data_IF_978780025674
#
_entry.id   IF_978780025674
#
_cell.length_a   1.000
_cell.length_b   1.000
_cell.length_c   1.000
_cell.angle_alpha   90.00
_cell.angle_beta   90.00
_cell.angle_gamma   90.00
#
_symmetry.space_group_name_H-M   'P 1'
#
loop_
_entity.id
_entity.type
_entity.pdbx_description
1 polymer ?
#
# COMPACT_ATOMS: atom_id res chain seq x y z
N UNK A 1 8.38 34.34 18.30
CA UNK A 1 7.16 33.40 18.98
C UNK A 1 7.21 32.36 17.77
N UNK A 2 7.21 31.01 18.30
CA UNK A 2 7.12 30.07 17.40
C UNK A 2 5.63 29.98 17.82
N UNK A 3 4.84 29.79 16.66
CA UNK A 3 3.18 29.17 16.60
C UNK A 3 3.72 27.68 16.04
N UNK A 4 3.86 26.56 16.60
CA UNK A 4 3.57 24.77 16.49
C UNK A 4 2.41 24.53 15.61
N UNK A 5 2.64 24.53 14.06
CA UNK A 5 0.82 24.18 13.77
C UNK A 5 1.87 22.66 13.71
N UNK A 6 0.75 22.40 15.19
CA UNK A 6 0.44 21.42 15.30
C UNK A 6 0.05 20.50 14.02
N UNK A 7 1.01 19.61 13.32
CA UNK A 7 0.38 18.88 12.08
C UNK A 7 0.08 17.58 12.85
N UNK A 8 -1.80 17.78 12.40
CA UNK A 8 -2.39 16.76 12.86
C UNK A 8 -1.68 15.64 11.92
N UNK A 9 -1.33 14.36 12.61
CA UNK A 9 -0.65 13.16 11.68
C UNK A 9 -1.80 12.60 11.35
N UNK A 10 -2.36 13.26 10.26
CA UNK A 10 -3.25 12.53 9.19
C UNK A 10 -2.46 10.99 8.38
N UNK A 11 -2.77 9.93 9.01
CA UNK A 11 -2.63 8.73 8.42
C UNK A 11 -2.62 8.78 6.63
N UNK A 12 -1.27 8.53 5.82
CA UNK A 12 -1.50 8.53 4.74
C UNK A 12 -1.82 7.23 3.92
N UNK A 13 -2.55 6.49 2.95
CA UNK A 13 -2.46 5.82 2.44
C UNK A 13 -1.67 4.40 2.65
N UNK A 14 -0.41 4.72 2.50
CA UNK A 14 0.58 4.31 2.70
C UNK A 14 1.11 3.44 4.09
N UNK A 15 1.11 4.87 5.26
CA UNK A 15 1.43 4.42 6.35
C UNK A 15 0.03 3.03 7.16
N UNK A 16 -1.14 3.68 6.71
CA UNK A 16 -1.84 2.33 6.89
C UNK A 16 -1.44 1.20 6.11
N UNK A 17 -1.22 0.80 4.78
CA UNK A 17 -1.05 -0.23 4.95
C UNK A 17 0.13 -1.11 4.96
N UNK A 18 1.51 -0.28 5.73
CA UNK A 18 2.30 -0.33 6.44
C UNK A 18 1.55 -1.07 7.61
N UNK A 19 1.09 -0.45 8.38
CA UNK A 19 0.71 -1.00 9.27
C UNK A 19 -0.08 -2.38 9.74
N UNK A 20 -1.03 -2.10 8.77
CA UNK A 20 -2.18 -3.40 7.85
C UNK A 20 -1.01 -5.05 8.28
N UNK A 21 -0.15 -4.68 7.31
CA UNK A 21 0.96 -5.67 6.78
C UNK A 21 1.60 -6.19 8.46
N UNK A 22 1.91 -5.24 9.08
CA UNK A 22 2.80 -5.20 10.32
C UNK A 22 2.26 -5.96 11.39
N UNK A 23 0.72 -6.14 10.70
CA UNK A 23 -0.74 -6.83 11.85
C UNK A 23 -0.33 -8.66 11.56
N UNK A 24 -0.37 -8.89 10.67
CA UNK A 24 -0.30 -10.12 10.22
C UNK A 24 0.04 -11.31 10.79
N UNK A 25 -0.27 -12.36 11.15
CA UNK A 25 -0.38 -13.33 12.35
C UNK A 25 -0.55 -12.95 13.92
N UNK A 26 -1.32 -11.53 14.17
CA UNK A 26 -1.54 -11.87 15.01
C UNK A 26 -3.12 -12.59 14.91
N UNK A 27 -3.17 -13.44 16.29
CA UNK A 27 -4.40 -13.99 16.74
C UNK A 27 -5.32 -13.87 17.76
N UNK A 28 -6.22 -14.43 18.28
CA UNK A 28 -7.11 -14.22 19.38
C UNK A 28 -6.46 -14.85 20.58
N UNK A 29 -6.66 -14.25 21.76
CA UNK A 29 -5.85 -14.27 22.81
C UNK A 29 -6.92 -14.64 23.97
N UNK A 30 -7.45 -15.41 24.54
CA UNK A 30 -7.60 -16.45 23.75
C UNK A 30 -7.74 -17.47 22.72
N UNK A 31 -7.42 -18.34 21.74
CA UNK A 31 -8.19 -18.94 20.75
C UNK A 31 -9.54 -19.10 20.65
N UNK A 32 -10.10 -18.49 19.74
CA UNK A 32 -11.42 -18.26 19.47
C UNK A 32 -12.21 -17.53 20.80
N UNK A 33 -11.72 -16.45 20.91
CA UNK A 33 -12.43 -15.76 22.03
C UNK A 33 -12.82 -14.16 21.31
N UNK A 34 -12.66 -14.55 20.72
CA UNK A 34 -12.61 -12.60 20.02
C UNK A 34 -11.91 -11.51 20.81
N UNK A 35 -11.13 -12.21 21.39
CA UNK A 35 -10.46 -10.96 22.33
C UNK A 35 -9.26 -10.87 21.39
N UNK A 36 -8.78 -9.24 21.18
CA UNK A 36 -7.88 -8.78 20.64
C UNK A 36 -7.35 -7.40 21.13
N UNK A 37 -6.21 -7.08 20.79
CA UNK A 37 -5.97 -5.73 20.92
C UNK A 37 -6.44 -4.67 20.07
N UNK A 38 -6.96 -5.14 19.22
CA UNK A 38 -7.86 -3.77 18.36
C UNK A 38 -9.06 -3.41 18.87
N UNK A 39 -9.85 -4.22 19.75
CA UNK A 39 -10.81 -3.80 20.65
C UNK A 39 -10.46 -2.96 21.37
N UNK A 40 -9.08 -3.23 22.70
CA UNK A 40 -8.90 -2.80 23.47
C UNK A 40 -8.29 -0.72 22.34
N UNK A 41 -7.41 -1.14 21.52
CA UNK A 41 -7.16 0.53 21.08
C UNK A 41 -7.98 1.15 21.08
N UNK A 42 -9.90 0.53 20.43
CA UNK A 42 -10.84 1.47 19.50
C UNK A 42 -11.31 1.66 20.86
N UNK A 43 -12.46 0.33 21.56
CA UNK A 43 -13.77 0.06 21.94
C UNK A 43 -13.39 -1.01 22.97
N UNK A 44 -13.01 -0.54 24.13
CA UNK A 44 -12.69 -1.90 25.16
C UNK A 44 -13.69 -2.75 25.23
N UNK A 45 -14.79 -2.25 25.70
CA UNK A 45 -16.11 -2.72 26.02
C UNK A 45 -16.78 -4.32 25.23
N UNK A 46 -15.91 -3.71 23.92
CA UNK A 46 -17.04 -4.82 22.82
C UNK A 46 -15.47 -5.97 22.71
N UNK A 47 -14.49 -5.87 23.47
CA UNK A 47 -13.54 -6.97 23.08
C UNK A 47 -13.76 -8.38 23.33
N UNK A 48 -14.19 -9.47 22.56
CA UNK A 48 -14.80 -10.27 22.26
C UNK A 48 -16.01 -10.25 21.31
N UNK A 49 -16.24 -9.10 20.93
CA UNK A 49 -16.90 -9.16 19.19
C UNK A 49 -16.33 -9.33 18.36
N UNK A 50 -16.85 -10.09 16.86
CA UNK A 50 -16.07 -10.06 15.53
C UNK A 50 -15.37 -8.72 15.24
N UNK A 51 -14.23 -8.81 15.07
CA UNK A 51 -13.35 -7.94 15.09
C UNK A 51 -12.80 -7.39 13.74
N UNK A 52 -13.13 -7.54 12.61
CA UNK A 52 -13.24 -6.82 11.15
C UNK A 52 -13.10 -6.17 11.05
N UNK A 53 -13.68 -5.07 11.34
CA UNK A 53 -13.78 -3.58 11.29
C UNK A 53 -12.96 -3.21 12.55
N UNK A 54 -12.91 -3.78 13.35
CA UNK A 54 -12.39 -3.03 14.83
C UNK A 54 -10.29 -3.11 14.24
N UNK A 55 -9.86 -4.23 13.31
CA UNK A 55 -8.80 -4.05 12.96
C UNK A 55 -8.35 -2.50 12.04
N UNK A 56 -9.19 -2.40 11.17
CA UNK A 56 -9.07 -1.58 10.11
C UNK A 56 -9.40 0.10 10.92
N UNK A 57 -10.29 0.31 12.07
CA UNK A 57 -10.56 0.97 13.01
C UNK A 57 -8.97 1.46 14.04
N UNK A 58 -8.66 0.71 13.92
CA UNK A 58 -7.26 0.62 15.04
C UNK A 58 -6.34 1.01 14.11
N UNK A 59 -6.34 0.41 12.94
CA UNK A 59 -5.00 1.14 12.49
C UNK A 59 -5.42 2.55 11.72
N UNK A 60 -6.42 2.87 11.63
CA UNK A 60 -6.65 4.50 11.18
C UNK A 60 -6.61 5.56 12.96
N UNK A 61 -7.16 4.56 14.05
CA UNK A 61 -6.25 5.47 15.47
C UNK A 61 -5.16 5.58 15.44
N UNK A 62 -4.52 4.76 15.25
CA UNK A 62 -3.05 4.79 15.39
C UNK A 62 -2.41 5.34 14.58
N UNK A 63 -2.71 6.31 12.85
CA UNK A 63 -2.80 6.85 11.84
C UNK A 63 -2.84 8.08 12.44
N UNK A 64 -3.75 8.54 13.58
CA UNK A 64 -4.52 9.91 14.29
C UNK A 64 -5.69 10.03 13.61
N UNK A 65 -6.11 9.18 12.58
CA UNK A 65 -7.25 9.79 11.87
C UNK A 65 -8.55 8.85 12.77
N UNK A 66 -9.53 9.46 13.34
CA UNK A 66 -10.34 8.76 13.55
C UNK A 66 -11.67 8.75 12.84
N UNK A 67 -11.93 7.24 12.22
CA UNK A 67 -13.65 7.53 11.51
C UNK A 67 -14.43 7.84 11.90
N UNK A 68 -14.45 8.11 12.95
CA UNK A 68 -16.05 8.54 13.37
C UNK A 68 -16.32 9.76 13.20
N UNK A 69 -15.51 10.39 12.62
CA UNK A 69 -15.48 11.86 12.19
C UNK A 69 -15.67 11.96 11.02
N UNK A 70 -15.92 10.62 10.52
CA UNK A 70 -16.08 10.47 8.83
C UNK A 70 -18.11 10.54 8.43
N UNK A 71 -18.18 9.30 9.85
CA UNK A 71 -19.28 8.70 10.00
C UNK A 71 -20.15 8.48 10.98
N UNK A 72 -19.99 9.99 12.10
CA UNK A 72 -20.63 10.04 13.29
C UNK A 72 -21.63 9.29 14.48
N UNK A 73 -21.47 7.68 13.72
CA UNK A 73 -21.76 6.85 14.91
C UNK A 73 -20.84 5.11 14.38
N UNK A 74 -20.40 4.52 15.59
CA UNK A 74 -19.20 3.91 15.79
C UNK A 74 -19.22 2.90 14.31
N UNK A 75 -17.79 2.94 13.76
CA UNK A 75 -17.60 2.40 12.21
C UNK A 75 -17.62 0.93 12.54
N UNK A 76 -17.93 0.11 13.35
CA UNK A 76 -17.41 -1.15 13.80
C UNK A 76 -18.58 -2.32 12.63
N UNK A 77 -19.74 -1.58 12.46
CA UNK A 77 -20.69 -2.28 12.06
C UNK A 77 -20.73 -2.27 10.43
N UNK A 78 -19.80 -3.46 9.92
CA UNK A 78 -19.89 -3.75 8.53
C UNK A 78 -21.23 -3.37 7.55
N UNK A 79 -22.22 -3.53 7.69
CA UNK A 79 -23.41 -2.67 6.81
C UNK A 79 -23.42 -1.49 7.07
N UNK A 80 -23.38 -1.14 8.45
CA UNK A 80 -23.56 0.33 8.60
C UNK A 80 -22.04 1.51 7.40
N UNK A 81 -20.73 0.73 7.66
CA UNK A 81 -19.79 0.84 6.59
C UNK A 81 -20.37 1.64 5.31
N UNK A 82 -20.62 0.22 4.85
CA UNK A 82 -21.12 -0.10 3.48
C UNK A 82 -22.25 1.00 3.41
N UNK A 83 -23.24 1.46 4.16
CA UNK A 83 -24.76 2.36 3.93
C UNK A 83 -23.70 4.05 3.97
N UNK A 84 -23.07 3.84 4.65
CA UNK A 84 -22.43 5.25 5.01
C UNK A 84 -21.55 5.85 4.32
N UNK A 85 -20.67 4.88 3.62
CA UNK A 85 -19.41 5.20 2.84
C UNK A 85 -20.48 5.47 1.08
N UNK A 86 -21.68 4.73 1.33
CA UNK A 86 -22.57 5.12 0.02
C UNK A 86 -23.23 6.08 -0.27
N UNK A 87 -23.46 6.80 1.17
CA UNK A 87 -24.51 8.08 1.45
C UNK A 87 -23.42 9.27 0.95
N UNK A 88 -22.00 9.07 1.72
CA UNK A 88 -21.09 9.79 1.40
C UNK A 88 -19.99 9.84 -0.05
N UNK A 89 -20.82 9.01 -0.94
CA UNK A 89 -20.02 9.19 -2.68
C UNK A 89 -18.92 8.69 -2.25
N UNK A 90 -18.18 7.65 -1.17
CA UNK A 90 -17.10 7.15 -1.70
C UNK A 90 -16.94 5.75 -1.44
N UNK A 91 -18.30 5.30 -2.35
CA UNK A 91 -18.59 3.57 -2.51
C UNK A 91 -17.92 3.72 -3.99
N UNK A 92 -17.06 3.01 -4.46
CA UNK A 92 -16.53 2.16 -5.54
C UNK A 92 -16.77 0.69 -5.56
N UNK A 93 -16.93 0.41 -7.21
CA UNK A 93 -17.15 -0.42 -8.06
C UNK A 93 -15.49 -1.06 -8.43
N UNK A 94 -14.78 -0.05 -9.02
CA UNK A 94 -13.35 -0.30 -9.24
C UNK A 94 -12.65 -0.37 -8.25
N UNK A 95 -11.31 -1.33 -7.61
CA UNK A 95 -10.04 -1.20 -6.94
C UNK A 95 -9.44 -0.31 -7.28
N UNK A 96 -8.66 0.40 -5.70
CA UNK A 96 -7.72 0.61 -5.97
C UNK A 96 -6.82 0.36 -4.88
N UNK A 97 -5.71 0.33 -5.30
CA UNK A 97 -4.58 -0.26 -3.35
C UNK A 97 -4.65 0.79 -2.83
N UNK A 98 -5.67 0.28 -1.36
CA UNK A 98 -5.60 1.11 0.22
C UNK A 98 -7.24 1.44 0.34
N UNK A 99 -8.17 0.58 -1.01
CA UNK A 99 -9.39 0.40 -0.18
C UNK A 99 -9.87 0.01 0.54
N UNK A 100 -10.71 0.10 1.21
CA UNK A 100 -11.41 -1.20 1.54
C UNK A 100 -12.51 -1.74 1.58
N UNK A 101 -11.96 -2.88 1.37
CA UNK A 101 -13.30 -3.98 0.79
C UNK A 101 -14.55 -4.25 1.55
N UNK A 102 -15.57 -4.44 0.88
CA UNK A 102 -16.87 -4.77 1.90
C UNK A 102 -17.14 -5.69 1.00
N UNK A 103 -17.08 -6.86 2.01
CA UNK A 103 -17.72 -8.29 1.52
C UNK A 103 -18.79 -8.95 2.04
N UNK A 104 -19.37 -9.90 1.27
CA UNK A 104 -20.31 -10.34 1.88
C UNK A 104 -21.62 -10.80 0.63
N UNK A 105 -22.28 -11.96 1.26
CA UNK A 105 -23.34 -12.63 0.01
C UNK A 105 -24.95 -11.63 -0.24
N UNK A 106 -25.44 -11.79 0.74
CA UNK A 106 -26.67 -10.75 0.95
C UNK A 106 -26.45 -9.67 2.07
N UNK A 107 -25.89 -9.94 2.41
CA UNK A 107 -25.51 -8.12 3.38
C UNK A 107 -23.94 -8.58 3.71
N UNK A 108 -23.48 -6.91 3.48
CA UNK A 108 -22.13 -6.74 4.06
C UNK A 108 -22.01 -7.53 5.62
N UNK A 109 -20.51 -8.32 5.47
CA UNK A 109 -20.59 -9.02 6.56
C UNK A 109 -18.69 -9.50 7.05
N UNK A 110 -18.29 -8.69 6.15
CA UNK A 110 -16.70 -8.80 6.10
C UNK A 110 -15.81 -7.72 5.59
N UNK A 111 -14.71 -6.57 6.20
CA UNK A 111 -13.90 -5.93 5.90
C UNK A 111 -12.81 -6.36 5.60
N UNK A 112 -11.69 -5.43 4.89
CA UNK A 112 -10.48 -5.52 4.80
C UNK A 112 -9.72 -4.86 4.12
N UNK A 113 -8.27 -4.34 4.22
CA UNK A 113 -8.06 -3.25 3.17
C UNK A 113 -7.49 -4.27 1.66
N UNK A 114 -7.24 -3.46 1.01
CA UNK A 114 -6.69 -4.20 -0.51
C UNK A 114 -5.27 -3.63 -0.61
N UNK A 115 -4.49 -4.77 -0.71
CA UNK A 115 -2.88 -4.16 -0.80
C UNK A 115 -2.58 -4.54 -1.71
N UNK A 116 -3.08 -5.31 -3.33
CA UNK A 116 -2.95 -5.13 -4.35
C UNK A 116 -3.62 -5.39 -5.22
N UNK A 117 -4.10 -5.31 -6.11
CA UNK A 117 -5.10 -5.56 -7.17
C UNK A 117 -4.09 -6.12 -8.19
N UNK A 118 -4.58 -7.36 -8.31
CA UNK A 118 -3.96 -8.62 -9.44
C UNK A 118 -4.35 -8.79 -10.29
N UNK A 119 -5.30 -8.45 -10.57
CA UNK A 119 -6.39 -8.37 -12.00
C UNK A 119 -7.64 -7.44 -11.69
N UNK A 120 -7.51 -6.61 -12.64
CA UNK A 120 -8.96 -5.70 -12.76
C UNK A 120 -10.24 -6.26 -13.09
N UNK A 121 -11.46 -6.39 -12.90
CA UNK A 121 -12.50 -6.84 -13.18
C UNK A 121 -13.89 -6.29 -12.53
N UNK A 122 -14.86 -6.65 -13.11
CA UNK A 122 -16.38 -6.37 -12.61
C UNK A 122 -16.79 -6.91 -11.38
N UNK A 123 -17.47 -6.46 -10.24
CA UNK A 123 -17.88 -6.65 -9.54
C UNK A 123 -18.79 -7.89 -9.55
N UNK A 124 -18.78 -8.94 -8.99
CA UNK A 124 -19.76 -10.57 -8.77
C UNK A 124 -18.25 -11.05 -9.73
N UNK A 125 -17.47 -11.09 -10.70
CA UNK A 125 -16.88 -11.53 -11.26
C UNK A 125 -15.72 -12.49 -10.53
N UNK A 126 -15.40 -13.13 -11.46
CA UNK A 126 -13.93 -14.14 -10.85
C UNK A 126 -13.03 -13.16 -11.65
N UNK A 127 -13.04 -12.34 -12.55
CA UNK A 127 -11.92 -12.14 -13.48
C UNK A 127 -11.34 -10.72 -12.29
N UNK A 128 -11.90 -10.05 -11.60
CA UNK A 128 -11.42 -9.16 -10.37
C UNK A 128 -10.83 -10.17 -9.04
N UNK A 129 -9.78 -9.73 -8.94
CA UNK A 129 -8.88 -10.49 -8.99
C UNK A 129 -7.80 -9.52 -7.71
N UNK A 130 -7.53 -9.33 -6.24
CA UNK A 130 -7.23 -8.76 -5.76
C UNK A 130 -6.69 -9.67 -4.36
N UNK A 131 -5.78 -8.86 -3.63
CA UNK A 131 -5.05 -9.38 -2.17
C UNK A 131 -5.09 -8.44 -1.65
N UNK A 132 -5.39 -8.79 -0.14
CA UNK A 132 -6.17 -7.83 1.17
C UNK A 132 -5.37 -8.32 2.13
N UNK A 133 -5.03 -7.56 3.15
CA UNK A 133 -4.86 -7.72 4.45
C UNK A 133 -6.40 -7.60 5.45
N UNK A 134 -7.03 -8.66 6.10
CA UNK A 134 -7.86 -9.15 7.23
C UNK A 134 -7.73 -9.39 8.29
N UNK A 135 -8.30 -8.93 9.55
CA UNK A 135 -8.80 -9.05 10.73
C UNK A 135 -9.75 -10.07 11.12
N UNK A 136 -9.77 -10.50 11.85
CA UNK A 136 -10.90 -11.82 11.76
C UNK A 136 -11.46 -12.72 10.61
N UNK A 137 -10.73 -13.41 9.91
CA UNK A 137 -10.62 -14.52 9.06
C UNK A 137 -9.17 -15.51 9.13
N UNK A 138 -9.78 -16.49 8.95
CA UNK A 138 -8.94 -17.83 9.05
C UNK A 138 -7.69 -17.69 8.39
N UNK A 139 -6.72 -18.78 8.29
CA UNK A 139 -5.34 -18.74 7.85
C UNK A 139 -5.51 -19.10 6.45
N UNK A 140 -6.42 -20.36 5.94
CA UNK A 140 -6.84 -20.72 5.14
C UNK A 140 -8.39 -20.34 4.44
N UNK A 141 -8.58 -21.10 3.53
CA UNK A 141 -10.25 -21.57 2.80
C UNK A 141 -11.07 -22.36 3.79
N UNK A 142 -10.54 -23.21 4.44
CA UNK A 142 -10.76 -23.60 5.67
C UNK A 142 -11.18 -22.83 7.05
N UNK A 143 -12.43 -23.01 7.56
CA UNK A 143 -12.70 -22.17 8.48
C UNK A 143 -13.45 -20.77 7.94
N UNK A 144 -13.99 -19.88 9.35
CA UNK A 144 -14.93 -18.38 8.93
C UNK A 144 -14.00 -17.57 8.05
N UNK A 145 -14.48 -16.95 7.07
CA UNK A 145 -13.87 -15.81 6.48
C UNK A 145 -14.22 -14.65 7.13
N UNK A 146 -15.38 -14.66 8.17
CA UNK A 146 -15.84 -13.19 8.17
C UNK A 146 -15.67 -13.17 9.94
N UNK A 147 -15.73 -14.76 10.81
CA UNK A 147 -15.19 -14.72 11.98
C UNK A 147 -14.09 -15.69 12.27
N UNK A 148 -13.22 -15.09 11.58
CA UNK A 148 -12.33 -16.14 12.22
C UNK A 148 -11.29 -15.71 13.00
N UNK A 149 -10.23 -16.49 12.94
CA UNK A 149 -8.95 -15.96 14.53
C UNK A 149 -8.05 -15.23 14.45
N UNK A 150 -7.72 -14.30 13.29
CA UNK A 150 -6.41 -13.58 13.23
C UNK A 150 -6.37 -12.88 12.22
N UNK A 151 -5.41 -11.77 11.69
CA UNK A 151 -4.40 -11.31 10.23
C UNK A 151 -4.65 -12.01 9.80
N UNK A 152 -4.74 -12.01 8.53
CA UNK A 152 -4.28 -12.50 7.06
C UNK A 152 -4.13 -11.73 6.19
N UNK A 153 -2.77 -12.04 5.10
CA UNK A 153 -3.06 -11.71 3.72
C UNK A 153 -4.20 -12.93 3.15
N UNK A 154 -5.05 -12.48 2.50
CA UNK A 154 -5.64 -13.22 1.43
C UNK A 154 -5.97 -12.57 -0.04
N UNK A 155 -6.68 -13.79 -0.80
CA UNK A 155 -6.85 -13.66 -2.38
C UNK A 155 -7.91 -13.63 -2.25
N UNK A 156 -8.73 -12.46 -2.81
CA UNK A 156 -10.61 -12.43 -3.07
C UNK A 156 -10.27 -12.46 -4.50
N UNK A 157 -11.54 -12.98 -4.86
CA UNK A 157 -12.26 -12.71 -6.18
C UNK A 157 -13.57 -11.94 -5.76
N UNK A 158 -14.11 -11.18 -7.17
CA UNK A 158 -15.00 -10.61 -7.41
C UNK A 158 -16.35 -10.71 -7.00
N UNK A 159 -16.26 -12.27 -7.15
CA UNK A 159 -17.46 -13.16 -6.69
C UNK A 159 -18.17 -12.63 -5.20
N UNK A 160 -16.99 -12.32 -4.17
CA UNK A 160 -17.42 -11.91 -2.89
C UNK A 160 -17.51 -10.74 -2.29
N UNK A 161 -16.89 -9.86 -3.40
CA UNK A 161 -16.96 -8.26 -3.42
C UNK A 161 -18.16 -7.61 -3.32
N UNK A 162 -18.95 -6.74 -2.77
CA UNK A 162 -19.79 -6.05 -2.28
C UNK A 162 -19.26 -4.40 -3.41
N UNK A 163 -18.20 -4.30 -2.87
CA UNK A 163 -17.61 -3.02 -3.52
C UNK A 163 -16.20 -2.52 -2.63
N UNK A 164 -16.48 -1.15 -2.44
CA UNK A 164 -15.46 -0.78 -1.93
C UNK A 164 -14.99 0.11 -1.69
N UNK A 165 -14.92 1.38 -0.31
CA UNK A 165 -14.96 1.87 0.71
C UNK A 165 -13.55 2.54 0.29
N UNK A 166 -13.60 4.38 -0.45
CA UNK A 166 -11.78 4.87 -0.32
C UNK A 166 -11.93 5.75 0.60
N UNK A 167 -11.29 5.33 1.70
CA UNK A 167 -11.07 6.54 2.89
C UNK A 167 -10.84 7.67 2.17
N UNK A 168 -10.66 8.53 2.30
CA UNK A 168 -9.76 9.80 2.38
C UNK A 168 -8.34 10.00 3.07
N UNK A 169 -7.74 9.63 2.43
CA UNK A 169 -6.45 9.59 3.13
C UNK A 169 -5.75 11.15 3.01
N UNK A 170 -4.86 11.07 4.30
CA UNK A 170 -3.83 12.17 3.83
C UNK A 170 -3.16 12.09 2.86
N UNK A 171 -3.07 12.90 1.75
CA UNK A 171 -2.35 13.57 1.08
C UNK A 171 -0.74 12.90 1.58
N UNK A 172 0.05 11.76 1.02
CA UNK A 172 1.55 11.89 1.27
C UNK A 172 2.23 13.07 1.61
N UNK A 173 2.29 13.54 2.88
CA UNK A 173 2.85 14.67 3.06
C UNK A 173 3.62 15.00 2.07
N UNK A 174 4.23 15.92 1.18
CA UNK A 174 5.57 16.70 0.62
C UNK A 174 6.80 16.49 1.69
N UNK A 175 7.41 15.48 0.97
CA UNK A 175 8.65 15.20 1.58
C UNK A 175 9.32 16.56 2.34
N UNK A 176 8.96 16.69 3.40
CA UNK A 176 10.12 17.53 3.88
C UNK A 176 11.31 17.33 4.48
N UNK A 177 12.01 18.07 3.99
CA UNK A 177 13.61 18.02 4.17
C UNK A 177 13.91 18.10 5.48
N UNK A 178 14.73 17.36 6.17
CA UNK A 178 15.75 17.78 7.06
C UNK A 178 16.26 18.37 6.25
N UNK A 179 16.52 19.74 6.70
CA UNK A 179 17.51 20.93 5.76
C UNK A 179 18.71 20.28 6.40
N UNK A 180 19.55 19.10 5.86
CA UNK A 180 21.12 19.07 5.89
C UNK A 180 22.03 20.72 5.09
N UNK A 181 21.68 21.33 6.11
CA UNK A 181 22.98 22.05 6.13
C UNK A 181 24.52 21.82 5.21
N UNK A 182 24.01 21.97 4.03
CA UNK A 182 25.23 21.57 2.75
C UNK A 182 26.48 22.23 3.61
N UNK A 183 27.03 21.55 4.18
CA UNK A 183 28.75 22.30 4.45
C UNK A 183 29.08 21.54 3.04
N UNK A 184 29.50 21.96 2.37
CA UNK A 184 31.27 21.75 1.35
C UNK A 184 31.73 20.91 2.11
N UNK A 185 32.28 19.84 2.07
CA UNK A 185 33.62 19.34 1.97
C UNK A 185 34.08 18.21 1.22
N UNK A 186 35.18 18.73 0.59
CA UNK A 186 36.14 18.28 -0.44
C UNK A 186 36.50 16.80 -0.37
N UNK A 187 36.06 15.71 -1.70
CA UNK A 187 35.94 14.33 -1.38
C UNK A 187 37.24 13.80 -1.51
N UNK A 188 36.91 12.91 -0.17
CA UNK A 188 38.25 12.07 0.88
C UNK A 188 37.26 11.16 1.26
N UNK A 189 38.27 9.56 0.23
CA UNK A 189 37.95 8.33 0.65
C UNK A 189 36.71 7.66 0.90
N UNK A 190 36.86 7.12 -0.97
CA UNK A 190 35.26 6.18 -1.20
C UNK A 190 34.77 5.13 0.39
N UNK A 191 33.99 4.90 1.04
CA UNK A 191 33.21 4.40 1.24
C UNK A 191 32.60 3.52 0.38
N UNK A 192 32.25 2.32 -0.04
CA UNK A 192 31.11 1.76 -0.79
C UNK A 192 29.83 2.16 -0.12
N UNK A 193 29.13 2.87 -1.19
CA UNK A 193 27.76 2.75 -1.30
C UNK A 193 27.22 1.81 -0.85
N UNK A 194 26.36 1.44 0.89
CA UNK A 194 25.90 0.49 1.34
C UNK A 194 24.73 0.87 1.57
N UNK A 195 23.64 0.20 0.45
CA UNK A 195 22.25 0.17 0.67
C UNK A 195 21.77 -0.41 2.04
N UNK A 196 20.16 -0.43 2.47
CA UNK A 196 19.89 -1.00 3.59
C UNK A 196 18.41 -1.68 3.56
N UNK A 197 18.37 -2.75 4.13
CA UNK A 197 16.87 -2.92 4.08
C UNK A 197 15.14 -2.32 3.76
N UNK A 198 15.62 -0.59 4.20
CA UNK A 198 14.84 0.29 4.09
C UNK A 198 15.25 0.49 3.01
N UNK A 199 16.03 0.63 1.77
CA UNK A 199 16.58 1.29 0.55
C UNK A 199 15.40 -0.17 -0.49
N UNK A 200 15.89 -1.28 0.23
CA UNK A 200 14.87 -2.52 -0.44
C UNK A 200 13.49 -1.79 -0.49
N UNK A 201 12.97 -1.96 0.64
CA UNK A 201 11.43 -1.54 0.91
C UNK A 201 11.22 -0.25 0.09
N UNK A 202 11.28 1.19 0.48
CA UNK A 202 11.53 2.09 -0.21
C UNK A 202 11.01 2.13 -1.48
N UNK A 203 12.52 1.23 -2.62
CA UNK A 203 12.07 0.72 -3.97
C UNK A 203 10.71 -0.07 -4.35
N UNK A 204 10.83 -1.14 -3.47
CA UNK A 204 9.18 -1.79 -3.32
C UNK A 204 8.12 -0.92 -3.52
N UNK A 205 7.88 0.21 -2.56
CA UNK A 205 6.84 1.49 -2.60
C UNK A 205 7.25 2.10 -3.85
N UNK A 206 8.45 2.49 -4.40
CA UNK A 206 7.85 3.07 -5.58
C UNK A 206 7.24 2.15 -7.19
N UNK A 207 7.93 0.90 -7.01
CA UNK A 207 7.42 0.07 -7.57
C UNK A 207 5.97 -0.70 -7.47
N UNK A 208 5.25 -0.23 -6.58
CA UNK A 208 4.02 -1.19 -5.57
C UNK A 208 4.61 -2.98 -5.69
N UNK A 209 5.23 -3.32 -5.80
CA UNK A 209 5.70 -3.95 -5.20
C UNK A 209 4.75 -4.57 -3.80
N UNK A 210 5.56 -5.88 -3.54
CA UNK A 210 5.43 -6.52 -2.26
C UNK A 210 6.39 -6.03 -1.23
N UNK A 211 5.93 -5.49 -0.12
CA UNK A 211 6.70 -4.52 0.74
C UNK A 211 7.34 -5.39 2.00
N UNK A 212 8.13 -6.35 1.12
CA UNK A 212 8.83 -7.06 2.87
C UNK A 212 10.03 -7.06 2.81
N UNK A 213 10.89 -5.91 2.44
CA UNK A 213 12.30 -6.11 2.06
C UNK A 213 12.91 -6.91 1.99
N UNK A 214 12.50 -8.01 0.95
CA UNK A 214 13.33 -8.84 0.00
C UNK A 214 12.90 -8.50 -1.51
N UNK A 215 14.00 -8.76 -1.91
CA UNK A 215 14.32 -8.81 -3.36
C UNK A 215 13.51 -9.57 -4.19
N UNK A 216 12.41 -10.29 -4.27
CA UNK A 216 12.02 -10.79 -4.68
C UNK A 216 11.24 -11.05 -6.09
N UNK A 217 10.44 -12.19 -7.00
CA UNK A 217 10.42 -12.22 -8.05
C UNK A 217 9.30 -11.21 -8.29
N UNK A 218 8.53 -10.33 -7.41
CA UNK A 218 7.26 -9.35 -7.67
C UNK A 218 7.92 -8.48 -7.47
N UNK A 219 9.11 -7.90 -6.46
CA UNK A 219 10.25 -6.45 -7.24
C UNK A 219 10.66 -6.96 -8.00
N UNK A 220 11.17 -7.93 -8.63
CA UNK A 220 12.25 -7.98 -9.80
C UNK A 220 11.57 -7.86 -10.59
N UNK A 221 10.33 -8.76 -11.52
CA UNK A 221 9.72 -7.86 -12.44
C UNK A 221 8.72 -6.53 -12.67
N UNK A 222 8.95 -5.84 -11.17
CA UNK A 222 8.44 -4.35 -11.38
C UNK A 222 9.50 -3.90 -11.65
N UNK A 223 11.02 -3.78 -10.86
CA UNK A 223 11.81 -3.35 -11.17
C UNK A 223 12.65 -3.11 -12.37
N UNK A 224 12.75 -4.69 -13.22
CA UNK A 224 13.25 -4.76 -14.29
C UNK A 224 12.48 -3.70 -15.25
N UNK A 225 10.89 -4.11 -15.56
CA UNK A 225 9.90 -3.42 -16.42
C UNK A 225 10.03 -1.83 -16.38
N UNK A 226 10.55 -1.19 -15.01
CA UNK A 226 10.15 0.13 -14.86
C UNK A 226 12.23 0.56 -15.24
N UNK A 227 12.62 0.23 -15.07
CA UNK A 227 13.91 0.23 -16.07
C UNK A 227 14.15 0.34 -17.33
N UNK A 228 13.25 -0.95 -17.37
CA UNK A 228 13.47 -0.73 -19.43
C UNK A 228 12.28 0.14 -19.85
N UNK A 229 11.51 0.32 -19.27
CA UNK A 229 10.46 1.96 -19.91
C UNK A 229 11.41 3.36 -19.48
N UNK A 230 12.36 3.36 -18.10
CA UNK A 230 12.70 5.01 -17.85
C UNK A 230 13.61 5.01 -18.72
N UNK A 231 14.41 3.80 -18.66
CA UNK A 231 16.05 4.17 -19.81
C UNK A 231 15.82 4.44 -21.04
N UNK A 232 15.70 5.27 -21.49
CA UNK A 232 15.55 5.65 -23.06
C UNK A 232 16.69 4.65 -24.06
N UNK A 233 17.94 4.10 -23.47
CA UNK A 233 18.85 3.18 -24.10
C UNK A 233 18.16 2.03 -23.96
N UNK A 234 17.14 1.70 -23.00
CA UNK A 234 16.78 0.03 -23.47
C UNK A 234 15.65 -0.15 -24.04
N UNK A 235 15.43 -1.49 -25.06
CA UNK A 235 14.30 -1.79 -25.77
C UNK A 235 12.92 -2.10 -24.71
N UNK A 236 12.10 -1.53 -24.75
CA UNK A 236 10.63 -1.47 -24.02
C UNK A 236 9.69 -2.16 -25.07
N UNK A 237 8.71 -2.70 -24.09
CA UNK A 237 7.84 -3.49 -24.46
C UNK A 237 6.29 -3.78 -24.29
N UNK A 238 5.25 -3.49 -24.98
CA UNK A 238 3.68 -2.99 -24.67
C UNK A 238 3.40 -3.49 -23.23
N UNK A 239 3.74 -4.57 -22.76
CA UNK A 239 3.59 -5.28 -21.68
C UNK A 239 4.24 -4.75 -20.66
N UNK A 240 5.58 -4.12 -20.57
CA UNK A 240 6.02 -3.30 -19.57
C UNK A 240 5.45 -2.15 -19.16
N UNK A 241 5.28 -1.37 -20.55
CA UNK A 241 4.28 0.17 -20.29
C UNK A 241 3.32 -0.25 -19.59
N UNK A 242 2.57 -1.13 -19.86
CA UNK A 242 1.29 -1.49 -18.98
C UNK A 242 1.64 -1.61 -17.47
N UNK A 243 2.64 -2.62 -16.84
CA UNK A 243 3.23 -2.88 -15.82
C UNK A 243 3.66 -1.17 -14.92
N UNK A 244 4.34 -0.20 -15.80
CA UNK A 244 4.68 0.88 -15.23
C UNK A 244 3.74 1.35 -15.18
N UNK A 245 2.67 1.66 -16.37
CA UNK A 245 1.39 2.66 -16.37
C UNK A 245 0.48 2.14 -14.68
N UNK A 246 0.50 0.94 -14.72
CA UNK A 246 0.01 0.14 -13.55
C UNK A 246 0.49 1.32 -11.88
N UNK A 247 2.11 1.34 -12.20
CA UNK A 247 2.79 1.96 -10.87
C UNK A 247 2.24 2.73 -10.70
N UNK A 248 2.16 3.97 -11.96
CA UNK A 248 2.33 5.20 -12.15
C UNK A 248 0.88 5.63 -11.63
N UNK A 249 -0.24 4.85 -11.66
CA UNK A 249 -2.02 6.07 -11.56
C UNK A 249 -2.26 6.41 -13.13
N UNK A 250 -1.49 6.12 -14.54
CA UNK A 250 -2.16 6.20 -15.64
C UNK A 250 -2.96 5.14 -16.27
N UNK A 251 -3.21 5.85 -17.44
CA UNK A 251 -4.23 4.78 -18.35
C UNK A 251 -3.15 3.34 -19.00
N UNK A 252 -3.82 2.64 -18.86
CA UNK A 252 -3.13 1.33 -18.90
C UNK A 252 -3.08 0.91 -20.59
N UNK A 253 -2.93 1.71 -21.63
CA UNK A 253 -2.98 1.94 -23.11
C UNK A 253 -1.89 0.61 -23.45
N UNK A 254 -0.70 0.78 -23.14
CA UNK A 254 0.54 0.33 -23.56
C UNK A 254 0.95 1.25 -24.48
N UNK A 255 1.06 2.43 -24.63
CA UNK A 255 1.57 3.09 -25.02
C UNK A 255 2.57 4.43 -24.09
N UNK A 256 3.96 5.12 -24.37
CA UNK A 256 4.71 5.69 -23.57
C UNK A 256 4.56 6.82 -24.00
N UNK A 257 3.06 7.16 -23.79
CA UNK A 257 2.72 8.62 -24.13
C UNK A 257 3.18 10.23 -23.31
N UNK A 258 2.77 11.08 -23.52
CA UNK A 258 3.30 12.35 -22.83
C UNK A 258 2.73 11.93 -21.17
N UNK A 259 1.97 11.41 -20.63
CA UNK A 259 1.22 11.83 -19.46
C UNK A 259 2.18 10.21 -18.64
N UNK A 260 2.41 9.30 -19.50
CA UNK A 260 3.25 8.36 -18.67
C UNK A 260 4.41 8.82 -18.48
N UNK A 261 5.49 9.04 -19.59
CA UNK A 261 6.50 10.04 -19.66
C UNK A 261 6.94 11.18 -18.09
N UNK A 262 5.30 11.59 -18.29
CA UNK A 262 5.91 12.63 -16.92
C UNK A 262 5.72 12.12 -15.65
N UNK A 263 4.52 10.91 -15.24
CA UNK A 263 4.84 10.26 -14.28
C UNK A 263 5.06 9.48 -13.79
N UNK A 264 6.57 8.35 -14.95
CA UNK A 264 7.41 8.20 -15.11
C UNK A 264 8.75 8.98 -14.48
N UNK A 265 9.00 9.87 -15.03
CA UNK A 265 10.21 11.11 -14.57
C UNK A 265 10.03 11.10 -12.66
N UNK A 266 8.51 11.74 -12.37
CA UNK A 266 8.64 11.56 -10.92
C UNK A 266 9.17 10.64 -10.41
N UNK A 267 8.82 9.26 -10.44
CA UNK A 267 9.26 8.29 -9.61
C UNK A 267 11.04 7.77 -9.87
N UNK A 268 11.24 8.28 -11.04
CA UNK A 268 12.83 8.19 -11.55
C UNK A 268 13.61 9.20 -10.48
N UNK A 269 13.16 10.31 -10.11
CA UNK A 269 13.69 11.14 -9.29
C UNK A 269 14.05 10.71 -7.87
N UNK A 270 12.59 9.81 -7.57
CA UNK A 270 12.89 9.23 -6.23
C UNK A 270 13.85 8.17 -6.41
N UNK A 271 13.91 7.06 -6.99
CA UNK A 271 14.89 6.41 -7.01
C UNK A 271 16.25 6.73 -7.22
N UNK A 272 16.79 7.80 -7.54
CA UNK A 272 17.68 8.51 -7.94
C UNK A 272 18.01 8.49 -6.19
N UNK A 273 16.64 9.32 -5.31
CA UNK A 273 17.28 9.58 -4.05
C UNK A 273 17.66 8.06 -3.48
N UNK A 274 16.78 7.07 -3.76
CA UNK A 274 17.55 5.78 -3.06
C UNK A 274 18.81 5.29 -3.72
N UNK A 275 19.23 5.57 -5.00
CA UNK A 275 20.03 4.99 -5.57
C UNK A 275 21.49 6.05 -5.12
N UNK A 276 20.84 6.75 -4.42
CA UNK A 276 22.21 7.95 -3.95
C UNK A 276 23.19 8.67 -4.86
N UNK A 277 22.01 8.80 -6.14
CA UNK A 277 22.91 9.73 -7.57
C UNK A 277 21.97 10.93 -7.59
N UNK A 278 22.51 11.47 -8.82
CA UNK A 278 21.39 12.98 -8.80
C UNK A 278 20.23 12.62 -9.27
N UNK A 279 19.62 13.50 -9.11
CA UNK A 279 17.76 13.57 -9.09
C UNK A 279 17.51 14.49 -10.30
N UNK A 280 18.04 14.33 -11.22
CA UNK A 280 17.63 14.99 -12.34
C UNK A 280 16.03 14.50 -13.23
N UNK A 281 15.83 13.73 -12.87
CA UNK A 281 14.42 13.00 -13.27
C UNK A 281 14.85 12.04 -14.46
N UNK A 282 15.93 12.55 -15.24
CA UNK A 282 16.27 11.32 -16.08
C UNK A 282 16.52 10.10 -15.74
N UNK A 283 16.66 9.07 -16.77
CA UNK A 283 17.11 7.75 -16.13
C UNK A 283 18.46 7.45 -17.58
N UNK A 284 19.47 8.61 -16.83
CA UNK A 284 20.58 8.43 -17.69
C UNK A 284 21.51 7.31 -17.01
N UNK A 285 22.66 6.88 -17.59
CA UNK A 285 23.80 6.14 -17.44
C UNK A 285 24.56 6.20 -15.98
N UNK A 286 24.03 6.69 -15.07
CA UNK A 286 24.89 7.19 -13.82
C UNK A 286 23.53 6.36 -13.23
N UNK A 287 21.78 6.49 -13.32
CA UNK A 287 21.22 6.05 -12.47
C UNK A 287 21.11 4.66 -12.65
N UNK A 288 21.45 4.36 -14.06
CA UNK A 288 21.42 2.68 -14.78
C UNK A 288 22.29 2.09 -13.89
N UNK A 289 23.12 2.56 -13.91
CA UNK A 289 24.78 1.57 -13.33
C UNK A 289 24.56 1.74 -11.67
N UNK A 290 24.01 2.64 -10.66
CA UNK A 290 23.58 2.67 -9.73
C UNK A 290 22.51 1.39 -9.09
N UNK A 291 21.14 1.36 -10.08
CA UNK A 291 20.14 0.65 -10.27
C UNK A 291 21.35 -0.87 -10.30
N UNK A 292 21.98 -1.33 -11.20
CA UNK A 292 22.64 -2.40 -11.46
C UNK A 292 23.67 -2.78 -10.11
N UNK A 293 24.18 -1.77 -9.72
CA UNK A 293 24.97 -2.17 -8.38
C UNK A 293 23.99 -2.41 -7.34
N UNK A 294 22.70 -1.27 -7.44
CA UNK A 294 21.64 -1.76 -6.33
C UNK A 294 20.93 -2.89 -6.38
N UNK A 295 20.79 -3.63 -7.45
CA UNK A 295 20.29 -4.96 -7.91
C UNK A 295 20.85 -5.93 -7.72
N UNK A 296 22.38 -6.12 -7.92
CA UNK A 296 23.19 -7.23 -7.56
C UNK A 296 23.21 -6.79 -6.11
N UNK A 297 23.50 -6.41 -5.09
CA UNK A 297 23.80 -5.93 -4.16
C UNK A 297 21.95 -7.07 -3.01
N UNK A 298 21.02 -6.93 -3.56
CA UNK A 298 19.87 -7.65 -3.11
C UNK A 298 19.15 -8.58 -3.92
N UNK A 299 19.51 -9.02 -4.94
CA UNK A 299 19.22 -9.73 -5.77
C UNK A 299 18.35 -11.54 -4.97
N UNK A 300 17.77 -11.44 -4.13
CA UNK A 300 17.80 -12.74 -3.83
C UNK A 300 17.66 -13.03 -2.11
N UNK A 301 18.15 -11.15 -1.51
CA UNK A 301 18.02 -11.24 -0.38
C UNK A 301 17.22 -10.66 0.28
#
# INVERSE_FOLDING_TARGET
MAATAEILRHLTKQEFLFWAASQIGTTESPPGSNQVKYWLNTKPSWNGASWCAAFLQSGAKVGGKDMTDDFGWGPYYVPQIEADARAAGQWHTTPKVGDWVVMGKTKSSHIGIVEKVTRQGALGSKDLVITTIEGNTSPSNVGSQNNGDGVYRKKRTGKFVRGFFRPNYAPSPPVTHPTTTTTTTTPTTAHPLRWSREDVHAMQFLLEAALDSHWGADTELRAQAFRAVAAASLPQNRTQIKIVQAIVDVSGDGSYGPETRAAVRVIVKKFQKILKVEQDSNWGPGTDRAFVAFHKEWRGK
#
